data_IF_189085563857
#
_entry.id   IF_189085563857
#
_cell.length_a   1.000
_cell.length_b   1.000
_cell.length_c   1.000
_cell.angle_alpha   90.00
_cell.angle_beta   90.00
_cell.angle_gamma   90.00
#
_symmetry.space_group_name_H-M   'P 1'
#
loop_
_entity.id
_entity.type
_entity.pdbx_description
1 polymer ?
#
# COMPACT_ATOMS: atom_id res chain seq x y z
N UNK A 1 4.68 -25.81 11.49
CA UNK A 1 4.14 -25.52 12.26
C UNK A 1 2.89 -24.79 11.14
N UNK A 2 1.91 -26.11 11.28
CA UNK A 2 0.78 -25.34 10.94
C UNK A 2 -0.15 -24.17 12.11
N UNK A 3 -0.16 -22.92 11.29
CA UNK A 3 -0.69 -22.15 12.44
C UNK A 3 -2.03 -22.56 12.53
N UNK A 4 -2.81 -22.51 13.82
CA UNK A 4 -3.80 -22.49 13.86
C UNK A 4 -4.38 -21.29 13.86
N UNK A 5 -5.53 -21.34 12.43
CA UNK A 5 -5.89 -20.00 12.07
C UNK A 5 -7.46 -20.36 11.97
N UNK A 6 -8.62 -19.13 12.83
CA UNK A 6 -9.36 -19.05 12.81
C UNK A 6 -9.84 -18.41 11.59
N UNK A 7 -10.84 -18.79 10.69
CA UNK A 7 -11.53 -18.21 9.55
C UNK A 7 -12.85 -17.25 10.06
N UNK A 8 -13.25 -16.47 10.10
CA UNK A 8 -14.53 -16.00 10.24
C UNK A 8 -14.98 -15.77 8.86
N UNK A 9 -16.46 -16.10 8.14
CA UNK A 9 -17.23 -15.70 7.16
C UNK A 9 -17.63 -14.51 6.88
N UNK A 10 -17.37 -13.75 5.76
CA UNK A 10 -17.87 -12.40 5.68
C UNK A 10 -17.31 -11.31 5.04
N UNK A 11 -17.88 -10.48 5.11
CA UNK A 11 -17.24 -9.40 4.78
C UNK A 11 -16.88 -8.46 5.69
N UNK A 12 -15.95 -7.71 5.44
CA UNK A 12 -15.06 -6.69 6.98
C UNK A 12 -16.27 -5.39 6.63
N UNK A 13 -17.05 -5.01 5.47
CA UNK A 13 -18.47 -4.51 5.39
C UNK A 13 -19.48 -4.52 6.73
N UNK A 14 -19.52 -6.02 6.92
CA UNK A 14 -20.65 -6.21 7.87
C UNK A 14 -20.02 -6.47 9.03
N UNK A 15 -21.03 -5.32 10.24
CA UNK A 15 -20.67 -4.96 11.85
C UNK A 15 -20.59 -6.33 12.51
N UNK A 16 -21.34 -7.66 12.03
CA UNK A 16 -21.67 -8.43 12.93
C UNK A 16 -20.08 -9.40 12.56
N UNK A 17 -19.81 -9.39 11.83
CA UNK A 17 -18.49 -10.26 10.71
C UNK A 17 -17.27 -9.60 11.67
N UNK A 18 -16.93 -8.44 11.65
CA UNK A 18 -15.88 -7.49 12.44
C UNK A 18 -15.88 -8.12 13.78
N UNK A 19 -17.28 -7.68 14.33
CA UNK A 19 -17.26 -8.12 16.43
C UNK A 19 -17.03 -9.27 16.05
N UNK A 20 -17.50 -10.48 15.46
CA UNK A 20 -16.96 -11.57 15.80
C UNK A 20 -15.10 -11.76 15.69
N UNK A 21 -14.92 -11.23 14.58
CA UNK A 21 -13.51 -11.67 14.15
C UNK A 21 -12.97 -11.08 15.68
N UNK A 22 -13.25 -9.77 15.80
CA UNK A 22 -12.64 -9.02 17.22
C UNK A 22 -12.98 -9.20 18.29
N UNK A 23 -13.47 -10.49 18.96
CA UNK A 23 -14.09 -10.77 20.04
C UNK A 23 -12.78 -11.56 20.60
N UNK A 24 -12.24 -11.00 21.57
CA UNK A 24 -11.29 -11.14 22.53
C UNK A 24 -9.49 -10.83 22.06
N UNK A 25 -9.69 -10.15 20.78
CA UNK A 25 -8.28 -9.85 20.15
C UNK A 25 -7.46 -8.81 21.20
N UNK A 26 -6.12 -9.37 21.25
CA UNK A 26 -5.22 -8.54 21.85
C UNK A 26 -4.37 -7.37 20.52
N UNK A 27 -4.46 -7.60 19.83
CA UNK A 27 -4.27 -6.14 18.44
C UNK A 27 -4.73 -7.49 17.15
N UNK A 28 -4.92 -6.20 16.47
CA UNK A 28 -5.25 -5.84 14.74
C UNK A 28 -4.49 -5.51 14.06
N UNK A 29 -4.29 -6.46 12.71
CA UNK A 29 -4.01 -5.59 11.74
C UNK A 29 -4.96 -5.19 10.73
N UNK A 30 -5.04 -4.07 10.23
CA UNK A 30 -6.05 -3.75 9.74
C UNK A 30 -5.91 -3.33 7.92
N UNK A 31 -6.16 -4.23 7.00
CA UNK A 31 -5.98 -3.73 5.89
C UNK A 31 -6.95 -3.98 5.17
N UNK A 32 -6.86 -2.40 4.05
CA UNK A 32 -8.17 -2.09 3.37
C UNK A 32 -8.65 -2.92 2.07
N UNK A 33 -9.41 -3.78 2.04
CA UNK A 33 -9.14 -4.52 0.72
C UNK A 33 -9.52 -3.31 -0.39
N UNK A 34 -9.19 -3.39 -1.72
CA UNK A 34 -9.45 -2.44 -3.07
C UNK A 34 -10.65 -3.30 -3.35
N UNK A 35 -11.59 -2.17 -3.67
CA UNK A 35 -12.75 -2.43 -4.73
C UNK A 35 -12.74 -1.60 -6.05
N UNK A 36 -11.91 -1.87 -6.88
CA UNK A 36 -12.24 -0.97 -7.78
C UNK A 36 -13.22 -0.90 -8.71
N UNK A 37 -14.22 -1.40 -8.26
CA UNK A 37 -15.45 -1.08 -8.72
C UNK A 37 -16.46 -0.12 -7.64
N UNK A 38 -15.90 0.29 -7.08
CA UNK A 38 -16.87 1.30 -6.08
C UNK A 38 -16.59 2.46 -6.70
N UNK A 39 -17.90 3.05 -6.23
CA UNK A 39 -18.42 4.54 -7.10
C UNK A 39 -17.64 5.72 -6.64
N UNK A 40 -17.34 5.34 -5.03
CA UNK A 40 -16.84 6.19 -4.19
C UNK A 40 -15.60 5.68 -3.63
N UNK A 41 -14.36 6.30 -3.45
CA UNK A 41 -13.11 5.81 -2.83
C UNK A 41 -13.24 6.29 -1.54
N UNK A 42 -13.61 7.38 -1.11
CA UNK A 42 -14.26 7.60 0.10
C UNK A 42 -15.34 6.95 1.03
N UNK A 43 -16.34 6.88 0.39
CA UNK A 43 -17.55 6.09 0.84
C UNK A 43 -17.10 4.85 0.91
N UNK A 44 -16.46 3.76 0.62
CA UNK A 44 -15.35 2.70 0.37
C UNK A 44 -14.90 2.45 1.72
N UNK A 45 -14.02 3.29 1.36
CA UNK A 45 -12.98 3.29 3.03
C UNK A 45 -14.00 3.58 4.47
N UNK A 46 -14.95 4.34 4.69
CA UNK A 46 -15.90 4.80 5.68
C UNK A 46 -16.42 3.39 5.87
N UNK A 47 -17.48 3.08 4.55
CA UNK A 47 -17.74 1.77 4.93
C UNK A 47 -16.99 0.73 5.65
N UNK A 48 -15.90 0.55 4.89
CA UNK A 48 -14.81 -0.66 5.68
C UNK A 48 -14.76 0.21 7.33
N UNK A 49 -13.86 0.78 7.69
CA UNK A 49 -13.86 1.24 8.96
C UNK A 49 -14.51 1.53 10.30
N UNK A 50 -15.73 2.00 9.50
CA UNK A 50 -16.74 1.92 10.55
C UNK A 50 -16.93 1.08 11.39
N UNK A 51 -17.36 -0.33 10.66
CA UNK A 51 -17.36 -1.35 11.54
C UNK A 51 -16.06 -1.82 12.00
N UNK A 52 -15.05 -1.71 11.76
CA UNK A 52 -13.55 -1.43 12.67
C UNK A 52 -13.90 -1.11 13.74
N UNK A 53 -14.04 0.57 13.92
CA UNK A 53 -14.13 1.22 14.55
C UNK A 53 -14.85 1.04 15.91
N UNK A 54 -16.08 0.58 15.73
CA UNK A 54 -17.16 0.24 16.43
C UNK A 54 -16.80 -1.16 17.46
N UNK A 55 -16.32 -2.12 16.31
CA UNK A 55 -15.77 -3.37 16.92
C UNK A 55 -14.54 -3.11 18.18
N UNK A 56 -13.94 -2.67 17.84
CA UNK A 56 -12.74 -2.02 18.66
C UNK A 56 -13.24 -1.07 19.87
N UNK A 57 -14.45 -0.48 20.00
CA UNK A 57 -14.61 0.14 21.19
C UNK A 57 -15.58 -0.88 21.74
N UNK A 58 -15.89 -1.73 21.13
CA UNK A 58 -16.93 -2.36 21.90
C UNK A 58 -16.42 -3.90 22.94
N UNK A 59 -15.11 -4.56 22.05
CA UNK A 59 -14.66 -5.04 22.65
C UNK A 59 -13.37 -4.91 23.77
N UNK A 60 -13.29 -3.45 23.18
CA UNK A 60 -11.78 -2.98 24.19
C UNK A 60 -10.47 -3.59 23.47
N UNK A 61 -10.68 -3.44 22.32
CA UNK A 61 -9.50 -3.91 21.68
C UNK A 61 -8.31 -3.42 21.80
N UNK A 62 -7.56 -3.33 22.61
CA UNK A 62 -6.24 -2.45 22.92
C UNK A 62 -5.29 -1.72 21.93
N UNK A 63 -5.12 -2.42 20.62
CA UNK A 63 -3.65 -1.98 19.52
C UNK A 63 -4.19 -2.67 18.49
N UNK A 64 -4.68 -1.15 17.78
CA UNK A 64 -4.52 -1.66 15.87
C UNK A 64 -3.50 -0.89 15.32
N UNK A 65 -2.83 -1.97 14.46
CA UNK A 65 -1.70 -1.63 13.25
C UNK A 65 -2.69 -1.35 11.69
N UNK A 66 -2.40 -0.60 10.83
CA UNK A 66 -2.92 -0.12 9.61
C UNK A 66 -2.30 0.20 8.75
N UNK A 67 -2.68 -0.51 7.31
CA UNK A 67 -1.99 -0.09 6.46
C UNK A 67 -2.43 1.40 6.04
N UNK A 68 -1.24 2.44 5.95
CA UNK A 68 -1.78 3.73 5.08
C UNK A 68 -0.47 3.92 4.46
N UNK A 69 -0.10 5.14 3.71
CA UNK A 69 0.57 5.93 3.40
C UNK A 69 1.17 6.77 3.67
N UNK A 70 2.38 7.11 3.20
CA UNK A 70 3.45 8.34 3.20
C UNK A 70 2.84 9.69 3.19
N UNK A 71 2.89 10.67 3.54
CA UNK A 71 2.74 11.74 2.81
C UNK A 71 1.28 12.64 3.85
N UNK A 72 1.13 12.05 5.22
CA UNK A 72 0.29 12.80 6.06
C UNK A 72 0.28 14.15 6.07
N UNK A 73 -0.55 15.21 5.99
CA UNK A 73 -0.14 16.97 6.39
C UNK A 73 0.63 17.28 5.30
N UNK A 74 0.63 16.88 4.09
CA UNK A 74 1.78 17.03 3.44
C UNK A 74 1.08 17.92 1.82
N UNK A 75 0.00 16.51 1.29
CA UNK A 75 -1.19 16.47 0.73
C UNK A 75 -2.39 17.02 0.42
N UNK A 76 -3.28 17.64 -0.20
CA UNK A 76 -4.94 17.92 -0.89
C UNK A 76 -4.72 17.14 -2.14
N UNK A 77 -5.79 16.72 -1.99
CA UNK A 77 -6.81 15.62 -3.43
C UNK A 77 -5.47 14.58 -4.17
N UNK A 78 -4.87 14.07 -3.04
CA UNK A 78 -3.62 12.69 -3.34
C UNK A 78 -4.33 11.63 -3.67
N UNK A 79 -5.60 11.54 -4.07
CA UNK A 79 -6.70 10.33 -4.50
C UNK A 79 -6.76 9.82 -3.46
N UNK A 80 -6.21 8.26 -3.94
CA UNK A 80 -6.64 6.72 -2.71
C UNK A 80 -5.31 7.42 -1.46
N UNK A 81 -4.24 7.72 -1.76
CA UNK A 81 -3.81 8.13 -0.44
C UNK A 81 -4.57 9.18 0.54
N UNK A 82 -5.13 10.23 0.01
CA UNK A 82 -6.33 10.93 0.97
C UNK A 82 -7.16 10.20 1.48
N UNK A 83 -7.84 9.10 0.86
CA UNK A 83 -8.73 7.95 0.81
C UNK A 83 -8.78 7.14 2.37
N UNK A 84 -7.12 7.20 2.44
CA UNK A 84 -6.58 6.18 3.29
C UNK A 84 -6.33 7.17 4.54
N UNK A 85 -6.02 8.43 4.63
CA UNK A 85 -5.84 9.04 5.72
C UNK A 85 -7.23 9.29 6.48
N UNK A 86 -8.13 9.66 5.54
CA UNK A 86 -9.70 9.49 6.71
C UNK A 86 -9.91 7.80 7.06
N UNK A 87 -9.47 7.18 6.77
CA UNK A 87 -9.14 5.87 7.52
C UNK A 87 -8.71 6.24 9.10
N UNK A 88 -7.24 6.11 8.77
CA UNK A 88 -6.53 6.83 9.82
C UNK A 88 -7.50 7.41 10.85
N UNK A 89 -7.45 8.68 10.38
CA UNK A 89 -8.27 9.78 11.11
C UNK A 89 -9.55 9.29 11.96
N UNK A 90 -10.38 8.24 11.46
CA UNK A 90 -10.90 7.46 12.16
C UNK A 90 -11.10 6.67 13.28
N UNK A 91 -9.82 5.88 12.96
CA UNK A 91 -9.33 5.04 13.81
C UNK A 91 -9.02 5.92 14.98
N UNK A 92 -7.87 7.13 15.05
CA UNK A 92 -7.50 7.63 15.70
C UNK A 92 -8.82 8.22 16.44
N UNK A 93 -10.11 8.68 16.42
CA UNK A 93 -10.62 9.14 17.06
C UNK A 93 -11.56 8.08 18.19
N UNK A 94 -11.09 6.88 17.70
CA UNK A 94 -11.20 5.84 18.99
C UNK A 94 -10.60 6.02 20.49
N UNK A 95 -9.22 6.65 19.87
CA UNK A 95 -8.37 6.20 21.26
C UNK A 95 -7.76 5.08 21.34
N UNK A 96 -7.70 4.16 20.33
CA UNK A 96 -7.03 3.28 20.71
C UNK A 96 -5.38 3.50 20.62
N UNK A 97 -4.87 2.87 20.87
CA UNK A 97 -3.35 2.35 20.65
C UNK A 97 -3.31 2.71 19.22
N UNK A 98 -2.74 2.79 18.34
CA UNK A 98 -2.57 2.70 16.80
C UNK A 98 -1.25 3.19 16.66
N UNK A 99 -0.89 2.48 15.35
CA UNK A 99 -0.20 2.29 14.80
C UNK A 99 -0.34 2.78 13.10
N UNK A 100 -0.24 3.56 12.26
CA UNK A 100 -0.66 3.44 10.90
C UNK A 100 0.97 3.16 10.24
N UNK A 101 1.06 2.25 9.58
CA UNK A 101 2.12 1.82 9.02
C UNK A 101 1.90 2.49 7.35
N UNK A 102 2.80 3.48 7.14
CA UNK A 102 3.00 5.14 6.08
C UNK A 102 4.07 4.48 5.46
N UNK A 103 3.81 4.04 4.18
CA UNK A 103 4.33 3.52 2.84
C UNK A 103 3.84 3.63 1.50
N UNK A 104 5.03 3.86 0.96
CA UNK A 104 5.06 4.28 -0.43
C UNK A 104 3.88 3.25 -1.36
N UNK A 105 4.67 3.63 -3.01
CA UNK A 105 3.90 2.35 -3.50
C UNK A 105 4.54 0.99 -3.24
N UNK A 106 4.08 -0.13 -3.68
CA UNK A 106 4.57 -1.35 -3.20
C UNK A 106 5.47 -2.05 -4.32
N UNK A 107 6.86 -2.75 -4.43
CA UNK A 107 7.28 -3.43 -5.34
C UNK A 107 6.70 -4.24 -6.03
N UNK A 108 5.20 -5.12 -5.46
CA UNK A 108 4.64 -5.88 -5.99
C UNK A 108 3.55 -5.67 -6.85
N UNK A 109 3.51 -3.91 -6.87
CA UNK A 109 2.77 -3.94 -7.82
C UNK A 109 3.17 -3.72 -9.70
N UNK A 110 4.80 -4.38 -9.77
CA UNK A 110 5.20 -4.77 -10.82
C UNK A 110 4.62 -6.10 -11.11
N UNK A 111 4.50 -7.01 -10.44
CA UNK A 111 3.58 -8.05 -10.62
C UNK A 111 2.55 -8.42 -11.78
N UNK A 112 1.92 -6.66 -11.89
CA UNK A 112 0.99 -6.89 -12.81
C UNK A 112 0.79 -6.41 -14.11
N UNK A 113 2.30 -6.23 -14.49
CA UNK A 113 3.06 -5.77 -15.42
C UNK A 113 4.06 -6.89 -15.99
N UNK A 114 3.81 -7.80 -15.34
CA UNK A 114 4.48 -9.38 -15.83
C UNK A 114 4.49 -9.81 -17.59
N UNK A 115 2.76 -9.69 -17.91
CA UNK A 115 2.66 -9.79 -19.41
C UNK A 115 3.62 -8.54 -20.05
N UNK A 116 3.42 -7.65 -20.07
CA UNK A 116 4.09 -6.69 -20.93
C UNK A 116 5.62 -6.37 -20.56
N UNK A 117 5.82 -7.24 -19.93
CA UNK A 117 7.43 -6.99 -19.03
C UNK A 117 7.54 -8.43 -20.41
N UNK A 118 7.63 -9.32 -20.10
CA UNK A 118 7.48 -10.51 -20.98
C UNK A 118 7.34 -10.51 -22.51
N UNK A 119 6.29 -9.94 -22.89
CA UNK A 119 6.07 -9.83 -24.31
C UNK A 119 6.55 -8.52 -25.19
N UNK A 120 6.85 -7.48 -24.38
CA UNK A 120 7.36 -6.47 -25.32
C UNK A 120 8.40 -5.74 -24.28
N UNK A 121 9.12 -6.57 -23.39
CA UNK A 121 10.42 -5.62 -22.53
C UNK A 121 10.11 -4.85 -22.08
N UNK A 122 8.90 -4.37 -21.73
CA UNK A 122 8.83 -2.71 -21.39
C UNK A 122 7.66 -2.61 -20.14
N UNK A 123 7.35 -1.79 -19.37
CA UNK A 123 6.44 -1.60 -18.30
C UNK A 123 6.03 0.06 -18.82
N UNK A 124 4.98 0.43 -17.70
CA UNK A 124 4.04 1.17 -17.69
C UNK A 124 3.64 2.30 -16.75
N UNK A 125 4.02 3.21 -17.04
CA UNK A 125 3.29 4.40 -15.88
C UNK A 125 3.13 5.95 -15.98
N UNK A 126 2.85 6.82 -15.12
CA UNK A 126 2.51 8.00 -15.24
C UNK A 126 3.65 8.97 -15.37
N UNK A 127 4.39 8.28 -14.35
CA UNK A 127 5.32 9.63 -13.49
C UNK A 127 6.54 9.87 -14.75
N UNK A 128 6.96 11.02 -14.72
CA UNK A 128 8.16 11.42 -15.24
C UNK A 128 9.28 10.21 -15.05
N UNK A 129 9.95 9.73 -16.27
CA UNK A 129 10.97 8.36 -16.13
C UNK A 129 12.35 8.97 -15.50
N UNK A 130 12.65 10.02 -15.23
CA UNK A 130 13.78 10.48 -14.14
C UNK A 130 13.05 10.27 -12.73
N UNK A 131 11.80 10.79 -12.58
CA UNK A 131 11.23 11.21 -11.15
C UNK A 131 11.52 10.05 -10.31
N UNK A 132 12.45 10.42 -9.10
CA UNK A 132 12.96 9.40 -8.19
C UNK A 132 11.35 9.65 -7.25
N UNK A 133 11.17 8.04 -6.72
CA UNK A 133 10.36 7.84 -5.92
C UNK A 133 10.28 6.77 -4.83
N UNK A 134 9.87 6.81 -3.62
CA UNK A 134 10.23 5.50 -2.90
C UNK A 134 9.42 4.51 -3.17
N UNK A 135 10.23 2.88 -2.99
CA UNK A 135 9.16 1.69 -2.88
C UNK A 135 9.91 1.06 -1.82
N UNK A 136 8.65 0.30 -1.59
CA UNK A 136 8.85 -0.62 -0.46
C UNK A 136 8.27 -2.21 -0.74
N UNK A 137 9.25 -3.37 -0.62
CA UNK A 137 8.71 -4.21 -0.63
C UNK A 137 7.35 -5.29 0.52
N UNK A 138 6.67 -5.22 0.45
CA UNK A 138 5.71 -6.11 1.29
C UNK A 138 6.20 -7.47 2.30
N UNK A 139 7.19 -8.07 1.78
CA UNK A 139 7.70 -8.61 3.08
C UNK A 139 8.45 -7.90 4.16
N UNK A 140 9.06 -6.71 3.97
CA UNK A 140 9.64 -5.61 4.94
C UNK A 140 8.14 -5.10 6.01
N UNK A 141 6.68 -4.66 5.36
CA UNK A 141 5.93 -4.55 5.74
C UNK A 141 5.18 -5.33 7.01
N UNK A 142 5.09 -6.84 6.25
CA UNK A 142 4.76 -7.77 6.93
C UNK A 142 5.68 -7.79 8.31
N UNK A 143 7.07 -8.02 7.74
CA UNK A 143 8.15 -7.79 8.94
C UNK A 143 7.89 -7.18 10.19
N UNK A 144 7.12 -6.05 10.18
CA UNK A 144 7.15 -5.02 10.45
C UNK A 144 5.64 -5.04 11.65
N UNK A 145 4.90 -5.19 10.77
CA UNK A 145 3.09 -5.44 10.83
C UNK A 145 3.52 -6.05 12.17
N UNK A 146 4.17 -7.63 11.59
CA UNK A 146 4.29 -8.45 12.59
C UNK A 146 4.60 -8.67 14.41
N UNK A 147 6.09 -7.75 13.98
CA UNK A 147 6.74 -7.22 15.48
C UNK A 147 5.68 -6.37 16.32
N UNK A 148 4.90 -5.46 15.65
CA UNK A 148 4.05 -4.71 16.07
C UNK A 148 2.92 -5.35 17.36
N UNK A 149 2.12 -6.58 15.97
CA UNK A 149 1.65 -7.67 17.02
C UNK A 149 1.81 -7.98 18.05
N UNK A 150 3.02 -8.90 17.89
CA UNK A 150 3.28 -9.24 19.35
C UNK A 150 4.05 -8.27 20.06
N UNK A 151 4.42 -7.29 19.98
CA UNK A 151 4.95 -6.87 20.75
C UNK A 151 3.51 -5.25 21.62
N UNK A 152 3.33 -5.83 23.21
CA UNK A 152 2.42 -5.53 23.50
C UNK A 152 2.57 -4.03 24.58
N UNK A 153 4.14 -3.74 24.35
CA UNK A 153 4.52 -2.75 25.36
C UNK A 153 3.90 -1.26 24.87
N UNK A 154 3.95 -0.75 23.23
CA UNK A 154 3.87 0.18 22.74
C UNK A 154 2.14 0.67 23.17
N UNK A 155 2.39 2.65 23.51
CA UNK A 155 0.85 2.89 23.70
C UNK A 155 0.77 4.29 23.05
N UNK A 156 -0.26 4.73 22.68
CA UNK A 156 -0.63 6.04 22.20
C UNK A 156 -0.81 5.40 20.76
N UNK A 157 -0.53 6.90 19.35
CA UNK A 157 -1.02 6.50 18.44
C UNK A 157 0.22 7.44 17.66
N UNK A 158 0.98 6.64 16.65
CA UNK A 158 1.86 7.35 15.50
C UNK A 158 2.01 6.27 14.43
N UNK A 159 2.02 7.69 13.91
CA UNK A 159 2.80 6.86 12.38
C UNK A 159 4.22 6.07 12.48
N UNK A 160 4.33 5.12 11.28
CA UNK A 160 5.48 4.16 11.60
C UNK A 160 6.39 4.00 10.08
N UNK A 161 7.18 5.35 9.50
CA UNK A 161 7.63 5.19 8.09
C UNK A 161 7.98 3.94 7.98
N UNK A 162 7.44 3.70 6.57
CA UNK A 162 7.94 2.56 5.52
C UNK A 162 8.48 2.96 4.35
N UNK A 163 9.80 3.48 4.03
CA UNK A 163 9.69 4.23 2.78
C UNK A 163 10.60 3.08 1.66
N UNK A 164 11.32 2.00 2.22
CA UNK A 164 11.90 1.02 1.11
C UNK A 164 13.68 1.74 1.68
N UNK A 165 14.30 0.37 1.15
CA UNK A 165 15.63 1.31 1.42
C UNK A 165 16.66 2.78 0.21
N UNK A 166 15.82 2.93 -0.88
CA UNK A 166 16.26 3.60 -2.13
C UNK A 166 15.18 4.26 -2.31
N UNK A 167 15.62 5.71 -3.54
CA UNK A 167 14.46 6.54 -4.31
C UNK A 167 14.61 5.60 -5.57
N UNK A 168 13.76 5.54 -6.46
CA UNK A 168 14.02 5.07 -7.59
C UNK A 168 13.21 5.95 -8.92
N UNK A 169 14.00 6.13 -9.81
CA UNK A 169 13.07 6.36 -11.03
C UNK A 169 12.82 5.20 -11.84
N UNK A 170 11.22 5.70 -12.33
CA UNK A 170 11.33 4.59 -13.65
C UNK A 170 12.39 3.82 -14.34
N UNK A 171 13.42 5.14 -15.02
CA UNK A 171 14.46 4.59 -15.77
C UNK A 171 15.40 3.76 -14.83
N UNK A 172 15.95 3.84 -13.41
CA UNK A 172 16.53 3.39 -12.71
C UNK A 172 15.92 2.08 -12.45
N UNK A 173 14.13 1.79 -12.28
CA UNK A 173 14.00 0.23 -12.05
C UNK A 173 14.16 -0.31 -13.72
N UNK A 174 14.16 0.21 -14.72
CA UNK A 174 14.39 -0.74 -16.19
C UNK A 174 15.40 -0.70 -16.25
N UNK A 175 16.79 -0.14 -15.92
CA UNK A 175 18.15 -0.48 -16.07
C UNK A 175 18.20 -1.53 -14.74
N UNK A 176 17.31 -1.61 -13.52
CA UNK A 176 17.91 -3.12 -12.54
C UNK A 176 17.08 -4.06 -13.19
N UNK A 177 15.87 -3.98 -13.71
CA UNK A 177 15.00 -5.26 -14.09
C UNK A 177 15.86 -5.82 -15.18
N UNK A 178 16.80 -4.83 -16.24
CA UNK A 178 17.46 -5.30 -17.39
C UNK A 178 18.75 -6.33 -16.95
N UNK A 179 18.93 -5.74 -15.58
CA UNK A 179 20.41 -6.66 -15.44
C UNK A 179 20.03 -7.98 -14.77
N UNK A 180 18.99 -7.86 -14.05
CA UNK A 180 18.10 -9.24 -13.41
C UNK A 180 17.87 -9.87 -14.45
N UNK A 181 17.00 -9.72 -15.64
CA UNK A 181 16.46 -10.58 -16.15
C UNK A 181 17.00 -10.97 -17.28
N UNK A 182 18.37 -10.27 -17.53
CA UNK A 182 19.37 -10.66 -18.24
C UNK A 182 18.67 -9.98 -19.80
N UNK A 183 18.15 -9.22 -19.69
CA UNK A 183 17.52 -8.99 -21.44
C UNK A 183 16.63 -7.06 -21.26
N UNK A 184 16.73 -6.74 -22.40
CA UNK A 184 16.67 -5.28 -22.47
C UNK A 184 15.11 -4.99 -21.42
N UNK A 185 14.76 -4.02 -20.92
CA UNK A 185 13.88 -3.57 -19.97
C UNK A 185 13.55 -2.18 -20.70
N UNK A 186 12.35 -1.22 -21.17
CA UNK A 186 12.25 0.01 -21.39
C UNK A 186 10.79 0.43 -20.14
N UNK A 187 11.18 1.76 -19.63
CA UNK A 187 9.77 2.37 -18.90
C UNK A 187 9.49 3.05 -20.14
N UNK A 188 8.00 3.05 -20.15
CA UNK A 188 6.97 3.98 -21.24
C UNK A 188 6.41 4.82 -20.26
N UNK A 189 6.26 5.95 -20.37
CA UNK A 189 5.49 7.05 -19.41
C UNK A 189 3.73 7.15 -20.13
N UNK A 190 3.00 6.95 -20.03
CA UNK A 190 1.65 7.10 -20.36
C UNK A 190 0.78 8.33 -20.17
N UNK A 191 0.42 8.98 -20.53
CA UNK A 191 -0.79 10.44 -20.34
C UNK A 191 -2.02 9.79 -19.08
N UNK A 192 -2.22 10.85 -18.19
CA UNK A 192 -2.96 10.52 -17.03
C UNK A 192 -4.36 10.11 -17.68
N UNK A 193 -5.07 11.03 -18.72
CA UNK A 193 -5.90 10.57 -18.98
C UNK A 193 -6.10 9.24 -20.07
N UNK A 194 -5.18 8.64 -20.52
CA UNK A 194 -5.32 8.04 -21.68
C UNK A 194 -5.39 6.75 -20.57
N UNK A 195 -4.32 6.48 -19.61
CA UNK A 195 -4.36 5.80 -18.09
C UNK A 195 -6.05 5.54 -17.57
N UNK A 196 -6.15 6.41 -17.24
CA UNK A 196 -7.75 6.72 -16.63
C UNK A 196 -8.41 5.99 -17.36
N UNK A 197 -8.38 6.25 -18.45
CA UNK A 197 -9.52 5.62 -19.95
C UNK A 197 -9.52 4.22 -20.26
N UNK A 198 -8.17 3.72 -19.92
CA UNK A 198 -8.29 2.36 -19.86
C UNK A 198 -8.59 1.70 -18.85
N UNK A 199 -8.28 2.12 -17.82
CA UNK A 199 -8.82 1.56 -16.57
C UNK A 199 -10.56 1.52 -16.27
N UNK A 200 -10.81 2.37 -16.83
CA UNK A 200 -12.31 2.63 -16.87
C UNK A 200 -12.95 1.15 -17.84
N UNK A 201 -12.14 1.09 -19.05
CA UNK A 201 -12.79 0.52 -19.69
C UNK A 201 -12.46 -0.99 -19.53
N UNK A 202 -11.56 -1.00 -18.78
CA UNK A 202 -11.42 -2.55 -18.36
C UNK A 202 -12.45 -2.69 -17.09
N UNK A 203 -13.86 -1.73 -16.76
CA UNK A 203 -14.26 -2.16 -15.21
C UNK A 203 -14.43 -1.42 -14.28
N UNK A 204 -13.09 -0.84 -14.14
CA UNK A 204 -12.65 0.04 -13.44
C UNK A 204 -13.72 1.11 -13.05
N UNK A 205 -14.63 1.86 -11.69
CA UNK A 205 -15.02 2.95 -12.02
C UNK A 205 -14.29 4.16 -11.99
N UNK A 206 -14.92 5.11 -12.55
CA UNK A 206 -14.30 6.24 -12.89
C UNK A 206 -13.74 7.53 -11.67
N UNK A 207 -14.24 6.60 -10.38
CA UNK A 207 -13.91 7.55 -8.79
C UNK A 207 -12.37 6.97 -8.84
N UNK A 208 -11.97 5.60 -8.82
CA UNK A 208 -11.36 4.90 -8.38
C UNK A 208 -9.66 5.41 -9.21
N UNK A 209 -10.50 4.80 -10.79
CA UNK A 209 -9.35 5.67 -11.84
C UNK A 209 -8.49 6.72 -11.53
N UNK A 210 -9.43 7.46 -11.21
CA UNK A 210 -8.89 9.05 -11.08
C UNK A 210 -8.32 9.53 -9.84
N UNK A 211 -8.98 8.06 -8.53
CA UNK A 211 -7.96 7.84 -7.38
C UNK A 211 -6.60 7.76 -8.25
N UNK A 212 -6.06 6.88 -8.38
CA UNK A 212 -5.32 6.25 -8.91
C UNK A 212 -4.42 7.21 -9.93
N UNK A 213 -4.91 8.02 -10.75
CA UNK A 213 -4.39 8.76 -11.26
C UNK A 213 -3.59 10.05 -10.37
N UNK A 214 -4.61 10.84 -9.62
CA UNK A 214 -4.95 11.82 -8.38
C UNK A 214 -3.59 11.07 -7.47
N UNK A 215 -3.33 10.24 -6.86
CA UNK A 215 -2.09 9.42 -6.32
C UNK A 215 -0.58 9.14 -6.74
N UNK A 216 -0.74 9.17 -8.22
CA UNK A 216 0.56 9.40 -9.34
C UNK A 216 0.90 10.82 -8.87
N UNK A 217 -0.02 12.06 -9.59
CA UNK A 217 0.59 12.97 -9.77
C UNK A 217 0.58 13.99 -8.76
N UNK A 218 0.19 13.16 -7.51
CA UNK A 218 0.94 13.57 -5.72
C UNK A 218 2.33 13.23 -5.69
N UNK A 219 2.71 11.89 -5.81
CA UNK A 219 3.66 11.52 -6.04
C UNK A 219 5.02 12.20 -7.02
N UNK A 220 4.06 12.72 -7.88
CA UNK A 220 5.19 13.46 -9.00
C UNK A 220 5.21 14.98 -8.08
N UNK A 221 4.41 15.43 -7.79
CA UNK A 221 4.10 16.63 -6.78
C UNK A 221 5.24 16.65 -5.23
N UNK A 222 6.15 15.46 -5.46
CA UNK A 222 6.73 15.44 -4.18
C UNK A 222 6.25 14.89 -2.60
N UNK A 223 4.83 14.63 -2.99
CA UNK A 223 3.99 13.93 -1.47
C UNK A 223 4.81 13.24 -0.76
N UNK A 224 6.12 12.40 -1.03
CA UNK A 224 7.43 11.42 -0.47
C UNK A 224 7.96 11.75 -0.31
N UNK A 225 8.60 13.31 -0.55
CA UNK A 225 10.08 14.15 -0.45
C UNK A 225 10.25 14.82 1.20
N UNK A 226 8.98 15.16 1.72
CA UNK A 226 9.15 15.94 2.76
C UNK A 226 9.44 15.40 3.99
N UNK A 227 10.06 14.43 4.35
CA UNK A 227 10.47 13.85 5.45
C UNK A 227 12.00 13.42 5.57
N UNK A 228 13.49 13.62 5.91
CA UNK A 228 14.15 12.76 5.77
C UNK A 228 13.98 11.69 6.82
N UNK A 229 14.05 10.05 6.19
CA UNK A 229 13.83 9.17 6.79
C UNK A 229 15.30 8.39 7.39
N UNK A 230 15.45 8.91 8.61
CA UNK A 230 16.76 8.34 8.80
C UNK A 230 16.96 6.39 9.10
N UNK A 231 17.65 5.95 8.84
CA UNK A 231 17.89 4.46 9.00
C UNK A 231 16.39 3.88 8.00
N UNK A 232 16.38 4.31 6.80
CA UNK A 232 15.78 3.40 6.20
C UNK A 232 16.06 2.28 5.85
N UNK A 233 17.30 1.95 5.59
CA UNK A 233 17.72 0.47 5.48
C UNK A 233 17.24 -0.76 6.56
N UNK A 234 17.67 -0.15 7.34
CA UNK A 234 17.31 -0.99 9.17
C UNK A 234 15.74 -1.37 9.13
N UNK A 235 14.60 -0.40 8.82
CA UNK A 235 13.76 -0.58 9.02
C UNK A 235 12.90 -1.21 7.49
N UNK A 236 13.75 -1.26 6.50
CA UNK A 236 12.90 -1.75 5.37
C UNK A 236 14.27 -2.19 4.36
N UNK A 237 14.96 -3.67 4.67
CA UNK A 237 16.18 -3.55 3.95
C UNK A 237 16.02 -3.89 2.62
N UNK A 238 14.93 -4.53 2.06
CA UNK A 238 14.80 -5.18 0.58
C UNK A 238 14.87 -4.00 -0.20
N UNK A 239 16.15 -4.65 -0.67
CA UNK A 239 16.23 -3.64 -2.41
C UNK A 239 15.41 -4.17 -3.59
N UNK A 240 15.34 -3.14 -3.87
CA UNK A 240 14.66 -3.28 -5.51
C UNK A 240 15.45 -4.34 -6.57
N UNK A 241 16.70 -4.08 -6.57
CA UNK A 241 17.15 -5.28 -7.20
C UNK A 241 17.00 -6.88 -6.58
N UNK A 242 17.51 -6.66 -4.75
CA UNK A 242 17.05 -8.20 -4.13
C UNK A 242 15.76 -8.61 -4.35
N UNK A 243 14.66 -7.73 -4.41
CA UNK A 243 13.21 -8.08 -4.93
C UNK A 243 12.80 -8.67 -6.08
N UNK A 244 13.78 -7.65 -7.41
CA UNK A 244 13.64 -8.85 -8.54
C UNK A 244 14.21 -9.90 -8.88
N UNK A 245 15.24 -10.30 -7.65
CA UNK A 245 15.70 -11.48 -8.26
C UNK A 245 14.93 -12.56 -7.28
N UNK A 246 14.07 -12.28 -6.24
CA UNK A 246 13.35 -13.12 -5.44
C UNK A 246 12.11 -13.25 -6.01
N UNK A 247 11.76 -12.48 -6.45
CA UNK A 247 9.90 -12.00 -6.58
C UNK A 247 10.02 -11.98 -8.81
N UNK A 248 10.32 -10.80 -8.64
CA UNK A 248 10.05 -11.06 -10.21
C UNK A 248 10.99 -11.96 -11.27
N UNK A 249 12.06 -12.12 -10.78
CA UNK A 249 12.47 -13.15 -11.95
C UNK A 249 11.57 -14.14 -12.17
N UNK A 250 11.24 -15.02 -10.64
CA UNK A 250 10.41 -16.05 -10.72
C UNK A 250 9.22 -16.32 -11.74
N UNK A 251 8.56 -14.78 -11.31
CA UNK A 251 7.48 -14.57 -12.19
C UNK A 251 7.41 -14.83 -13.37
N UNK A 252 8.72 -14.31 -14.21
CA UNK A 252 8.74 -13.80 -15.45
C UNK A 252 8.95 -15.26 -16.43
N UNK A 253 9.59 -16.35 -15.26
CA UNK A 253 10.31 -17.48 -15.77
C UNK A 253 9.79 -18.50 -15.85
N UNK A 254 8.22 -18.43 -14.64
CA UNK A 254 7.56 -19.54 -14.93
C UNK A 254 6.59 -19.50 -15.19
#
# INVERSE_FOLDING_TARGET
VRARVEVVKGSTKDPAVVSEALAGADSVLWVLPPDPSAPSLHAHVMDFTRPLCDAVAAHGVPRVVAVSSLGRGVARNAGQISAVFAMDHLVESTGVHYRSLAMPGFMENMLRQVHPLTTQGAFYGTLPAGRKAPTVATRDIAATAARLLTDHGWTGQREVPLPGPEDLSPDDQARIMSEVLGRPISYRRVPDEALASDLVSRGMSPAWARGLVGMSAAVDAGIYDAAPFPDRAAATPTTFRQWCQDTLLPAVTG
#
